data_IF_705535762585
#
_entry.id   IF_705535762585
#
_cell.length_a   1.000
_cell.length_b   1.000
_cell.length_c   1.000
_cell.angle_alpha   90.00
_cell.angle_beta   90.00
_cell.angle_gamma   90.00
#
_symmetry.space_group_name_H-M   'P 1'
#
loop_
_entity.id
_entity.type
_entity.pdbx_description
1 polymer ?
#
# COMPACT_ATOMS: atom_id res chain seq x y z
N UNK A 1 -33.59 -22.57 -2.67
CA UNK A 1 -33.34 -21.15 -2.99
C UNK A 1 -32.27 -20.23 -2.06
N UNK A 2 -31.03 -20.65 -2.90
CA UNK A 2 -29.88 -19.68 -2.31
C UNK A 2 -30.03 -18.39 -2.12
N UNK A 3 -30.75 -17.86 -3.50
CA UNK A 3 -30.73 -16.22 -3.24
C UNK A 3 -30.98 -14.94 -2.44
N UNK A 4 -31.67 -15.61 -1.41
CA UNK A 4 -31.74 -14.84 -0.27
C UNK A 4 -31.03 -14.43 0.81
N UNK A 5 -30.36 -15.47 0.92
CA UNK A 5 -28.82 -15.60 1.68
C UNK A 5 -27.95 -14.94 1.22
N UNK A 6 -27.81 -15.18 -0.27
CA UNK A 6 -26.92 -14.17 -0.94
C UNK A 6 -27.16 -12.99 -0.98
N UNK A 7 -28.40 -11.98 -1.52
CA UNK A 7 -28.62 -10.80 -0.90
C UNK A 7 -28.41 -10.24 0.09
N UNK A 8 -28.91 -10.98 1.25
CA UNK A 8 -28.57 -10.41 2.92
C UNK A 8 -27.18 -9.71 3.01
N UNK A 9 -26.17 -11.02 2.51
CA UNK A 9 -24.67 -11.05 2.33
C UNK A 9 -24.16 -10.13 1.65
N UNK A 10 -24.84 -9.97 0.62
CA UNK A 10 -24.53 -8.62 0.06
C UNK A 10 -24.99 -7.31 0.82
N UNK A 11 -25.96 -7.29 0.73
CA UNK A 11 -26.39 -5.87 1.92
C UNK A 11 -25.69 -5.81 3.02
N UNK A 12 -25.40 -6.63 4.25
CA UNK A 12 -24.47 -6.34 5.11
C UNK A 12 -23.19 -6.24 4.76
N UNK A 13 -22.44 -6.65 3.39
CA UNK A 13 -20.89 -6.13 3.13
C UNK A 13 -20.85 -4.75 2.72
N UNK A 14 -22.16 -4.11 2.11
CA UNK A 14 -22.36 -2.16 1.65
C UNK A 14 -22.33 -1.98 2.77
N UNK A 15 -23.30 -2.50 3.70
CA UNK A 15 -23.60 -1.86 5.15
C UNK A 15 -22.35 -1.17 6.20
N UNK A 16 -21.59 -2.27 5.94
CA UNK A 16 -19.76 -2.90 6.46
C UNK A 16 -19.36 -1.25 6.24
N UNK A 17 -19.10 -1.74 4.61
CA UNK A 17 -17.96 -0.77 3.55
C UNK A 17 -18.82 0.62 3.99
N UNK A 18 -20.26 0.95 3.69
CA UNK A 18 -20.31 2.32 3.83
C UNK A 18 -20.10 2.72 5.53
N UNK A 19 -20.21 2.11 6.73
CA UNK A 19 -19.50 2.02 7.96
C UNK A 19 -17.97 2.48 7.98
N UNK A 20 -17.11 1.93 7.06
CA UNK A 20 -15.68 1.95 6.95
C UNK A 20 -15.70 3.67 6.17
N UNK A 21 -15.90 3.46 5.19
CA UNK A 21 -16.18 5.05 4.56
C UNK A 21 -16.25 6.03 5.82
N UNK A 22 -17.13 6.26 6.39
CA UNK A 22 -17.58 7.27 7.16
C UNK A 22 -16.73 7.56 8.10
N UNK A 23 -16.37 5.77 8.80
CA UNK A 23 -15.39 6.13 9.57
C UNK A 23 -13.75 6.42 9.37
N UNK A 24 -13.90 6.47 7.96
CA UNK A 24 -12.61 7.13 7.40
C UNK A 24 -12.83 8.63 7.00
N UNK A 25 -13.70 8.81 6.93
CA UNK A 25 -13.84 10.73 6.76
C UNK A 25 -13.68 11.37 8.12
N UNK A 26 -14.20 10.41 8.49
CA UNK A 26 -14.39 11.27 10.24
C UNK A 26 -13.22 11.11 11.03
N UNK A 27 -12.12 10.02 10.82
CA UNK A 27 -10.98 9.39 11.26
C UNK A 27 -10.03 10.77 11.11
N UNK A 28 -9.93 11.65 12.20
CA UNK A 28 -8.65 12.58 12.72
C UNK A 28 -7.01 12.44 11.52
N UNK A 29 -6.04 13.16 11.15
CA UNK A 29 -4.95 12.77 10.63
C UNK A 29 -4.39 11.57 11.34
N UNK A 30 -4.36 10.22 10.42
CA UNK A 30 -3.39 9.42 11.23
C UNK A 30 -2.54 9.76 12.14
N UNK A 31 -2.25 9.51 13.32
CA UNK A 31 -0.92 10.19 14.30
C UNK A 31 0.50 9.51 13.46
N UNK A 32 0.92 10.57 13.54
CA UNK A 32 2.48 10.39 13.18
C UNK A 32 2.98 9.49 13.66
N UNK A 33 3.15 7.83 13.33
CA UNK A 33 4.29 7.47 14.03
C UNK A 33 5.24 7.50 13.62
N UNK A 34 6.39 8.03 14.81
CA UNK A 34 7.89 7.94 14.44
C UNK A 34 7.90 6.62 14.14
N UNK A 35 8.20 6.28 12.81
CA UNK A 35 9.08 5.04 12.52
C UNK A 35 10.11 5.11 12.48
N UNK A 36 11.22 4.67 13.41
CA UNK A 36 12.64 4.83 12.64
C UNK A 36 12.69 3.97 11.65
N UNK A 37 13.36 3.78 10.30
CA UNK A 37 13.35 3.70 8.46
C UNK A 37 14.58 2.69 8.94
N UNK A 38 15.40 2.82 10.07
CA UNK A 38 16.69 1.71 9.90
C UNK A 38 15.98 1.06 10.88
N UNK A 39 15.49 0.67 11.81
CA UNK A 39 14.94 -0.53 12.49
C UNK A 39 14.18 -1.25 11.51
N UNK A 40 13.05 -0.52 10.90
CA UNK A 40 11.98 -1.29 10.20
C UNK A 40 12.89 -1.84 8.99
N UNK A 41 13.50 -1.05 8.06
CA UNK A 41 14.42 -1.87 7.08
C UNK A 41 15.05 -3.22 7.51
N UNK A 42 15.65 -3.21 9.16
CA UNK A 42 16.10 -4.44 9.47
C UNK A 42 15.38 -5.62 9.69
N UNK A 43 13.90 -5.21 10.23
CA UNK A 43 13.41 -6.00 10.67
C UNK A 43 12.19 -7.04 9.18
N UNK A 44 12.21 -6.06 7.99
CA UNK A 44 11.93 -5.91 6.64
C UNK A 44 12.67 -7.15 6.24
N UNK A 45 13.92 -6.86 5.84
CA UNK A 45 15.18 -8.22 5.95
C UNK A 45 14.91 -9.35 6.27
N UNK A 46 15.07 -9.16 7.99
CA UNK A 46 14.74 -10.50 8.45
C UNK A 46 13.72 -11.12 8.17
N UNK A 47 12.49 -10.73 8.02
CA UNK A 47 10.95 -11.30 8.01
C UNK A 47 10.63 -11.55 6.54
N UNK A 48 11.65 -11.59 5.46
CA UNK A 48 10.85 -10.65 4.05
C UNK A 48 10.33 -12.24 3.23
N UNK A 49 11.01 -13.40 3.58
CA UNK A 49 10.73 -14.27 3.06
C UNK A 49 8.94 -15.00 3.96
N UNK A 50 8.98 -14.75 5.23
CA UNK A 50 7.55 -15.07 5.96
C UNK A 50 6.64 -14.18 5.78
N UNK A 51 6.76 -13.14 5.00
CA UNK A 51 5.71 -11.71 5.05
C UNK A 51 4.57 -12.61 4.34
N UNK A 52 3.37 -12.18 3.88
CA UNK A 52 2.18 -11.77 2.56
C UNK A 52 2.43 -10.70 2.09
N UNK A 53 1.84 -10.84 0.84
CA UNK A 53 2.27 -9.69 0.10
C UNK A 53 1.83 -8.17 1.00
N UNK A 54 0.60 -8.61 0.99
CA UNK A 54 0.32 -6.88 1.77
C UNK A 54 0.54 -6.43 3.41
N UNK A 55 1.05 -7.49 3.45
CA UNK A 55 2.49 -6.88 4.84
C UNK A 55 3.61 -6.55 4.68
N UNK A 56 4.31 -6.93 3.55
CA UNK A 56 5.58 -6.89 2.84
C UNK A 56 5.26 -5.16 2.60
N UNK A 57 3.94 -5.02 1.84
CA UNK A 57 3.25 -3.51 0.94
C UNK A 57 2.73 -2.65 2.58
N UNK A 58 2.65 -2.71 3.50
CA UNK A 58 2.52 -2.00 4.79
C UNK A 58 3.62 -1.44 5.49
N UNK A 59 4.93 -2.99 5.45
CA UNK A 59 5.60 -2.26 5.36
C UNK A 59 6.82 -1.21 5.04
N UNK A 60 6.75 -1.17 3.79
CA UNK A 60 7.26 -0.31 2.78
C UNK A 60 6.75 1.03 2.26
N UNK A 61 5.53 0.50 2.70
CA UNK A 61 4.97 1.93 2.56
C UNK A 61 5.63 2.99 3.04
N UNK A 62 5.75 3.10 4.75
CA UNK A 62 6.65 4.10 5.32
C UNK A 62 8.20 4.31 4.94
N UNK A 63 8.41 3.77 4.37
CA UNK A 63 9.92 3.50 3.45
C UNK A 63 9.86 4.47 2.31
N UNK A 64 8.63 4.37 1.48
CA UNK A 64 8.95 4.69 0.75
C UNK A 64 8.17 6.33 0.24
N UNK A 65 8.92 7.19 0.07
CA UNK A 65 8.30 8.61 -0.39
C UNK A 65 7.32 8.64 -1.43
N UNK A 66 7.77 8.01 -2.38
CA UNK A 66 6.99 8.46 -3.70
C UNK A 66 7.33 7.62 -4.72
N UNK A 67 6.48 6.77 -5.80
CA UNK A 67 7.17 5.97 -7.21
C UNK A 67 6.60 6.61 -8.41
N UNK A 68 7.82 6.80 -8.89
CA UNK A 68 7.55 7.67 -10.21
C UNK A 68 7.66 6.33 -11.10
N UNK A 69 6.40 7.02 -12.46
CA UNK A 69 6.72 5.48 -13.50
C UNK A 69 7.31 6.32 -14.61
N UNK A 70 8.42 5.75 -15.17
CA UNK A 70 8.94 6.45 -16.47
C UNK A 70 8.59 6.18 -17.28
N UNK A 71 8.16 7.10 -18.31
CA UNK A 71 7.88 6.78 -19.48
C UNK A 71 8.87 5.82 -20.44
N UNK A 72 8.03 4.84 -20.98
CA UNK A 72 8.79 3.95 -21.77
C UNK A 72 10.11 4.90 -23.39
N UNK A 73 10.79 4.47 -23.59
CA UNK A 73 12.01 5.65 -24.48
C UNK A 73 11.46 4.50 -25.77
N UNK A 74 10.41 3.70 -26.18
CA UNK A 74 10.11 2.97 -27.03
C UNK A 74 8.46 2.05 -27.01
N UNK A 75 7.68 2.59 -27.33
CA UNK A 75 6.37 1.44 -27.16
C UNK A 75 6.95 0.20 -27.45
N UNK A 76 6.57 -0.83 -26.84
CA UNK A 76 6.79 -2.35 -27.20
C UNK A 76 8.27 -2.72 -26.20
N UNK A 77 9.07 -1.79 -26.05
CA UNK A 77 10.47 -2.57 -25.49
C UNK A 77 10.62 -1.69 -23.98
N UNK A 78 10.68 -2.97 -23.06
CA UNK A 78 10.99 -2.49 -21.61
C UNK A 78 10.17 -3.24 -20.19
N UNK A 79 10.66 -3.64 -19.88
CA UNK A 79 10.13 -4.57 -18.63
C UNK A 79 9.21 -3.51 -17.55
N UNK A 80 8.46 -3.88 -16.97
CA UNK A 80 7.69 -2.42 -16.22
C UNK A 80 8.83 -2.30 -14.98
N UNK A 81 9.70 -3.05 -14.50
CA UNK A 81 10.87 -2.73 -13.11
C UNK A 81 12.06 -1.95 -13.81
N UNK A 82 11.93 -1.64 -14.98
CA UNK A 82 13.18 -1.13 -15.21
C UNK A 82 12.65 0.63 -15.63
N UNK A 83 10.98 0.86 -15.38
CA UNK A 83 10.58 1.64 -15.48
C UNK A 83 9.68 2.39 -13.99
N UNK A 84 10.37 1.20 -12.88
CA UNK A 84 9.68 1.95 -11.62
C UNK A 84 11.38 2.87 -10.86
N UNK A 85 11.02 3.83 -10.88
CA UNK A 85 11.64 4.77 -10.14
C UNK A 85 11.28 4.64 -8.38
N UNK A 86 11.63 4.35 -7.56
CA UNK A 86 11.41 4.31 -6.03
C UNK A 86 12.44 5.26 -5.06
N UNK A 87 11.24 6.58 -4.65
CA UNK A 87 12.32 7.35 -4.21
C UNK A 87 12.08 7.04 -2.63
N UNK A 88 13.08 6.29 -1.85
CA UNK A 88 12.87 6.62 -0.72
C UNK A 88 12.52 7.59 0.54
N UNK A 89 11.90 7.89 1.63
CA UNK A 89 11.30 8.58 2.74
C UNK A 89 13.05 9.36 3.15
N UNK A 90 14.22 8.69 2.79
CA UNK A 90 15.03 9.27 3.49
C UNK A 90 16.17 9.60 2.63
N UNK A 91 16.10 9.78 1.30
CA UNK A 91 16.90 9.98 0.16
C UNK A 91 16.29 11.41 -0.06
N UNK A 92 17.46 12.35 -1.17
CA UNK A 92 17.76 13.49 -1.56
C UNK A 92 16.31 13.38 -2.39
N UNK A 93 14.82 14.57 -1.52
CA UNK A 93 13.78 14.71 -2.82
C UNK A 93 14.21 15.10 -3.88
N UNK A 94 14.33 14.18 -4.99
CA UNK A 94 15.09 14.15 -6.22
C UNK A 94 13.52 15.07 -6.91
N UNK A 95 14.26 16.54 -7.36
CA UNK A 95 13.60 17.50 -7.77
C UNK A 95 12.31 17.34 -8.54
#
# INVERSE_FOLDING_TARGET
>A
MPDAAYEAAVAQLDADLAGLVERRRHAGPAPAVEVDPRELAIRLTELWDDLTVIEKRNLLRPLIHRVRILKPARQGKGVWRDRVDVIPAWGPAAG
#
